data_IF_095460298642
#
_entry.id   IF_095460298642
#
_cell.length_a   1.000
_cell.length_b   1.000
_cell.length_c   1.000
_cell.angle_alpha   90.00
_cell.angle_beta   90.00
_cell.angle_gamma   90.00
#
_symmetry.space_group_name_H-M   'P 1'
#
loop_
_entity.id
_entity.type
_entity.pdbx_description
1 polymer ?
#
# COMPACT_ATOMS: atom_id res chain seq x y z
N UNK A 1 -20.45 -28.66 -3.81
CA UNK A 1 -19.99 -27.89 -3.04
C UNK A 1 -18.89 -26.89 -3.18
N UNK A 2 -19.14 -25.85 -3.75
CA UNK A 2 -18.28 -24.56 -4.29
C UNK A 2 -17.04 -24.50 -2.75
N UNK A 3 -16.51 -24.69 -2.72
CA UNK A 3 -15.38 -24.23 -2.19
C UNK A 3 -15.15 -22.91 -2.62
N UNK A 4 -15.54 -21.92 -1.96
CA UNK A 4 -15.09 -20.43 -2.22
C UNK A 4 -13.70 -20.43 -2.04
N UNK A 5 -12.71 -20.34 -3.34
CA UNK A 5 -11.52 -20.00 -3.24
C UNK A 5 -10.84 -18.93 -2.94
N UNK A 6 -11.05 -18.77 -1.84
CA UNK A 6 -10.56 -16.76 -1.42
C UNK A 6 -9.19 -16.56 -1.63
N UNK A 7 -8.96 -15.74 -2.87
CA UNK A 7 -7.78 -15.22 -3.73
C UNK A 7 -6.89 -14.53 -2.93
N UNK A 8 -6.03 -14.32 -2.74
CA UNK A 8 -5.29 -13.14 -2.09
C UNK A 8 -5.41 -11.83 -3.31
N UNK A 9 -5.21 -10.62 -3.01
CA UNK A 9 -5.02 -9.40 -3.57
C UNK A 9 -4.51 -8.07 -2.92
N UNK A 10 -3.86 -7.49 -3.20
CA UNK A 10 -3.73 -5.75 -3.10
C UNK A 10 -4.94 -5.14 -2.27
N UNK A 11 -4.64 -4.69 -1.07
CA UNK A 11 -5.55 -4.66 -0.79
C UNK A 11 -6.66 -5.08 0.60
N UNK A 12 -6.39 -6.81 0.57
CA UNK A 12 -6.96 -7.80 1.35
C UNK A 12 -6.34 -7.26 2.65
N UNK A 13 -7.51 -6.81 3.64
CA UNK A 13 -7.86 -6.48 5.11
C UNK A 13 -8.01 -7.74 6.68
N UNK A 14 -7.33 -7.33 7.10
CA UNK A 14 -7.46 -8.43 8.38
C UNK A 14 -7.39 -7.63 9.81
N UNK A 15 -8.19 -7.91 10.51
CA UNK A 15 -8.05 -7.02 12.51
C UNK A 15 -8.61 -8.39 13.24
N UNK A 16 -7.42 -8.91 14.08
CA UNK A 16 -7.63 -9.78 15.01
C UNK A 16 -8.31 -9.33 16.43
N UNK A 17 -9.15 -9.85 17.01
CA UNK A 17 -9.86 -9.50 18.28
C UNK A 17 -8.47 -8.84 18.88
N UNK A 18 -8.90 -8.55 19.62
CA UNK A 18 -8.12 -7.67 20.87
C UNK A 18 -7.75 -8.92 21.89
N UNK A 19 -6.58 -8.66 22.35
CA UNK A 19 -5.87 -10.01 23.28
C UNK A 19 -4.81 -8.97 24.07
N UNK A 20 -5.01 -9.07 25.58
CA UNK A 20 -4.16 -8.95 26.64
C UNK A 20 -2.95 -9.52 26.44
N UNK A 21 -1.42 -8.62 26.26
CA UNK A 21 -0.17 -9.66 25.55
C UNK A 21 0.32 -10.48 26.93
N UNK A 22 -0.49 -10.19 28.20
CA UNK A 22 0.08 -11.47 29.28
C UNK A 22 -0.69 -12.79 28.79
N UNK A 23 -1.73 -12.85 28.47
CA UNK A 23 -2.42 -13.86 27.86
C UNK A 23 -1.69 -14.80 27.22
N UNK A 24 -0.51 -14.44 26.77
CA UNK A 24 0.71 -15.12 25.47
C UNK A 24 0.96 -15.79 26.25
N UNK A 25 1.29 -15.72 27.87
CA UNK A 25 2.33 -16.75 28.43
C UNK A 25 3.49 -15.51 29.17
N UNK A 26 4.15 -15.97 30.55
CA UNK A 26 5.08 -15.46 31.13
C UNK A 26 6.58 -15.45 30.33
N UNK A 27 6.32 -16.03 29.20
CA UNK A 27 7.96 -16.28 28.60
C UNK A 27 7.94 -15.44 27.58
N UNK A 28 7.89 -14.12 27.34
CA UNK A 28 7.77 -13.51 26.42
C UNK A 28 8.87 -12.93 25.79
N UNK A 29 9.50 -13.05 24.52
CA UNK A 29 10.88 -13.00 24.79
C UNK A 29 10.91 -10.65 24.95
N UNK A 30 12.49 -10.25 24.96
CA UNK A 30 12.77 -9.28 25.52
C UNK A 30 11.71 -8.45 24.75
N UNK A 31 10.91 -7.56 25.03
CA UNK A 31 9.99 -6.48 24.50
C UNK A 31 10.30 -6.08 23.53
N UNK A 32 11.06 -5.74 22.93
CA UNK A 32 11.55 -5.86 20.99
C UNK A 32 11.24 -6.55 20.30
N UNK A 33 10.63 -8.41 20.54
CA UNK A 33 10.39 -9.04 20.21
C UNK A 33 9.19 -9.77 20.32
N UNK A 34 8.63 -9.13 21.49
CA UNK A 34 7.34 -9.31 22.01
C UNK A 34 6.38 -9.26 20.58
N UNK A 35 6.59 -7.37 20.25
CA UNK A 35 5.11 -7.67 19.00
C UNK A 35 5.15 -8.45 17.70
N UNK A 36 6.72 -8.43 17.11
CA UNK A 36 7.02 -9.86 16.34
C UNK A 36 5.74 -11.17 16.44
N UNK A 37 6.07 -11.41 17.80
CA UNK A 37 5.64 -12.93 18.31
C UNK A 37 3.67 -12.74 18.31
N UNK A 38 3.55 -12.13 19.01
CA UNK A 38 1.94 -11.51 19.05
C UNK A 38 1.20 -11.20 17.52
N UNK A 39 2.04 -10.42 16.68
CA UNK A 39 1.58 -10.66 14.93
C UNK A 39 1.64 -11.73 14.41
N UNK A 40 2.55 -12.37 14.71
CA UNK A 40 2.85 -13.50 13.82
C UNK A 40 1.47 -14.70 14.90
N UNK A 41 0.94 -14.71 15.66
CA UNK A 41 0.06 -15.50 16.02
C UNK A 41 -1.11 -14.99 15.87
N UNK A 42 -1.43 -13.43 15.89
CA UNK A 42 -2.40 -13.22 15.99
C UNK A 42 -2.88 -12.76 14.03
N UNK A 43 -1.94 -12.93 13.46
CA UNK A 43 -2.47 -12.34 12.15
C UNK A 43 -2.19 -13.80 11.23
N UNK A 44 -3.29 -14.07 10.53
CA UNK A 44 -3.84 -15.54 9.86
C UNK A 44 -2.60 -15.21 8.85
N UNK A 45 -2.12 -16.77 8.60
CA UNK A 45 -0.96 -16.66 7.23
C UNK A 45 -1.69 -16.67 5.89
N UNK A 46 -1.13 -15.53 5.02
CA UNK A 46 -1.83 -15.30 3.70
C UNK A 46 -2.31 -16.93 2.81
N UNK A 47 -1.26 -17.50 2.92
CA UNK A 47 -1.82 -19.11 2.94
C UNK A 47 -1.72 -20.30 3.77
N UNK A 48 -1.70 -21.41 3.79
CA UNK A 48 -0.79 -22.22 4.41
C UNK A 48 0.36 -22.80 3.83
N UNK A 49 0.49 -22.68 2.21
CA UNK A 49 1.47 -22.86 1.67
C UNK A 49 2.36 -21.70 1.87
N UNK A 50 2.08 -20.50 1.38
CA UNK A 50 2.93 -19.73 1.89
C UNK A 50 4.18 -19.44 2.91
N UNK A 51 5.50 -19.24 2.47
CA UNK A 51 6.82 -19.21 3.45
C UNK A 51 7.15 -17.64 3.95
N UNK A 52 7.17 -17.46 5.30
CA UNK A 52 7.92 -16.03 5.03
C UNK A 52 9.45 -15.88 4.82
N UNK A 53 9.75 -14.76 4.12
CA UNK A 53 11.60 -15.14 3.43
C UNK A 53 11.74 -13.82 4.01
N UNK A 54 11.29 -12.69 4.58
CA UNK A 54 11.27 -11.46 4.85
C UNK A 54 10.70 -11.13 6.16
N UNK A 55 11.20 -10.27 7.00
CA UNK A 55 10.20 -9.37 8.16
C UNK A 55 11.27 -7.99 8.50
N UNK A 56 10.58 -7.28 8.73
CA UNK A 56 11.34 -5.76 9.32
C UNK A 56 10.27 -5.42 10.11
N UNK A 57 10.70 -4.85 11.31
CA UNK A 57 9.96 -4.35 12.40
C UNK A 57 10.32 -3.12 13.13
N UNK A 58 9.50 -2.76 13.65
CA UNK A 58 9.69 -1.00 13.93
C UNK A 58 8.70 -0.89 15.69
N UNK A 59 9.42 -0.89 16.40
CA UNK A 59 8.84 -0.32 17.70
C UNK A 59 9.03 0.84 17.91
N UNK A 60 8.08 1.51 17.61
CA UNK A 60 7.87 2.42 18.08
C UNK A 60 7.55 2.97 19.84
N UNK A 61 6.76 2.27 20.13
CA UNK A 61 6.35 1.68 22.03
C UNK A 61 6.47 0.24 21.94
N UNK A 62 7.57 -0.13 22.75
CA UNK A 62 7.52 -1.62 22.95
C UNK A 62 5.87 -1.97 23.45
N UNK A 63 5.21 -3.35 23.12
CA UNK A 63 4.09 -4.04 24.09
C UNK A 63 4.70 -4.47 25.12
N UNK A 64 4.39 -4.41 26.19
CA UNK A 64 4.14 -4.54 27.52
C UNK A 64 2.97 -5.84 28.02
N UNK A 65 3.36 -6.09 28.76
CA UNK A 65 2.04 -7.79 29.08
C UNK A 65 0.65 -6.78 29.68
N UNK A 66 1.00 -5.89 30.51
CA UNK A 66 -0.72 -5.20 30.66
C UNK A 66 -1.30 -4.93 29.74
N UNK A 67 -0.45 -4.26 28.24
CA UNK A 67 -1.03 -3.97 27.07
C UNK A 67 -2.19 -4.63 26.36
N UNK A 68 -3.16 -4.15 26.25
CA UNK A 68 -4.11 -4.80 24.92
C UNK A 68 -4.27 -4.02 23.91
N UNK A 69 -4.07 -5.08 23.11
CA UNK A 69 -3.70 -5.13 21.48
C UNK A 69 -4.55 -5.80 20.44
N UNK A 70 -4.88 -5.08 19.06
CA UNK A 70 -4.84 -5.66 18.42
C UNK A 70 -4.23 -5.79 17.16
N UNK A 71 -4.30 -6.51 16.13
CA UNK A 71 -3.45 -6.76 14.71
C UNK A 71 -4.25 -6.37 13.51
N UNK A 72 -3.71 -5.66 12.74
CA UNK A 72 -4.13 -5.27 11.68
C UNK A 72 -3.56 -5.79 10.63
N UNK A 73 -3.80 -5.93 9.46
CA UNK A 73 -3.26 -6.01 8.30
C UNK A 73 -3.26 -5.62 6.73
N UNK A 74 -2.32 -5.46 6.19
CA UNK A 74 -3.13 -5.14 4.69
C UNK A 74 -1.99 -5.96 3.97
N UNK A 75 -2.56 -6.33 2.61
CA UNK A 75 -1.35 -6.94 1.64
C UNK A 75 -1.28 -5.42 0.60
N UNK A 76 0.27 -5.07 0.92
CA UNK A 76 0.63 -4.36 -0.09
C UNK A 76 1.25 -4.02 -1.85
N UNK A 77 1.32 -5.88 -1.65
CA UNK A 77 1.77 -5.83 -2.63
C UNK A 77 1.13 -7.22 -3.72
N UNK A 78 1.51 -7.85 -4.45
CA UNK A 78 1.35 -9.18 -4.92
C UNK A 78 2.37 -8.87 -6.22
N UNK A 79 3.30 -9.66 -6.55
CA UNK A 79 4.60 -10.01 -7.43
C UNK A 79 4.50 -11.19 -7.91
N UNK A 80 4.16 -11.20 -9.28
CA UNK A 80 4.94 -12.83 -9.96
C UNK A 80 6.19 -12.10 -10.12
N UNK A 81 7.00 -13.46 -9.36
CA UNK A 81 8.27 -13.74 -9.83
C UNK A 81 8.34 -15.56 -10.83
N UNK A 82 9.54 -15.63 -11.33
CA UNK A 82 10.42 -16.92 -11.38
C UNK A 82 10.53 -17.84 -10.56
N UNK A 83 10.24 -17.08 -9.31
CA UNK A 83 10.71 -18.59 -7.63
C UNK A 83 9.36 -18.90 -7.26
N UNK A 84 8.33 -17.71 -7.85
CA UNK A 84 7.02 -18.04 -7.35
C UNK A 84 6.37 -16.85 -7.34
N UNK A 85 5.03 -16.79 -6.27
CA UNK A 85 4.56 -15.13 -5.94
C UNK A 85 5.04 -14.79 -4.82
N UNK A 86 5.60 -13.41 -5.07
CA UNK A 86 5.39 -12.80 -4.28
C UNK A 86 4.52 -11.48 -3.16
N UNK A 87 4.45 -11.82 -2.06
CA UNK A 87 3.34 -11.23 -1.21
C UNK A 87 4.04 -10.35 -0.35
N UNK A 88 3.59 -8.92 -0.31
CA UNK A 88 4.21 -7.91 0.54
C UNK A 88 3.14 -7.67 1.50
N UNK A 89 3.16 -7.56 3.31
CA UNK A 89 2.05 -7.11 4.11
C UNK A 89 2.21 -6.61 5.19
N UNK A 90 1.63 -5.43 4.87
CA UNK A 90 1.72 -3.91 6.54
C UNK A 90 1.21 -4.64 7.32
N UNK A 91 1.64 -4.97 8.89
CA UNK A 91 0.86 -5.10 10.28
C UNK A 91 1.26 -4.18 11.02
N UNK A 92 0.36 -4.16 11.64
CA UNK A 92 0.52 -2.92 13.12
C UNK A 92 -0.45 -3.83 13.92
N UNK A 93 0.30 -4.12 15.35
CA UNK A 93 -0.53 -3.60 16.53
C UNK A 93 -0.96 -2.46 17.20
N UNK A 94 -2.08 -2.18 16.98
CA UNK A 94 -3.07 -1.37 17.70
C UNK A 94 -3.86 -1.18 19.23
N UNK A 95 -3.13 -0.31 20.24
CA UNK A 95 -3.56 -0.69 21.73
C UNK A 95 -5.37 0.01 21.56
N UNK A 96 -5.87 -0.25 22.56
CA UNK A 96 -7.00 0.06 22.69
C UNK A 96 -7.58 1.63 22.76
N UNK A 97 -6.24 2.32 22.65
CA UNK A 97 -6.44 4.03 22.70
C UNK A 97 -6.31 4.22 20.93
N UNK A 98 -6.38 3.18 20.16
CA UNK A 98 -6.14 3.33 18.51
C UNK A 98 -4.68 3.72 18.42
N UNK A 99 -4.18 3.84 18.98
CA UNK A 99 -2.44 3.97 18.80
C UNK A 99 -1.37 3.29 18.49
N UNK A 100 -0.76 3.32 17.32
CA UNK A 100 0.20 2.22 16.77
C UNK A 100 1.50 1.74 17.90
N UNK A 101 1.59 0.77 18.38
CA UNK A 101 2.62 0.64 19.12
C UNK A 101 3.71 0.32 18.64
N UNK A 102 3.46 -0.80 17.27
CA UNK A 102 4.92 -1.11 16.50
C UNK A 102 4.15 -1.53 15.31
N UNK A 103 4.88 -1.94 14.43
CA UNK A 103 4.81 -1.90 13.04
C UNK A 103 5.27 -2.84 12.14
N UNK A 104 4.94 -3.44 11.26
CA UNK A 104 6.27 -4.13 10.28
C UNK A 104 5.53 -4.49 8.93
N UNK A 105 6.81 -5.41 7.91
CA UNK A 105 6.42 -5.84 6.77
C UNK A 105 6.97 -7.05 6.66
N UNK A 106 5.98 -7.88 6.29
CA UNK A 106 6.06 -9.05 5.85
C UNK A 106 6.03 -9.44 4.62
N UNK A 107 7.41 -10.41 4.18
CA UNK A 107 7.34 -10.77 2.55
C UNK A 107 7.12 -12.29 3.27
N UNK A 108 6.49 -12.42 1.77
CA UNK A 108 5.71 -13.89 2.07
C UNK A 108 6.18 -14.91 0.18
N UNK A 109 6.87 -15.92 0.17
CA UNK A 109 6.59 -16.28 -1.14
C UNK A 109 5.84 -17.74 -1.16
N UNK A 110 4.62 -17.31 -2.15
CA UNK A 110 3.96 -18.71 -2.83
C UNK A 110 4.69 -18.83 -3.96
N UNK A 111 5.16 -20.45 -3.70
CA UNK A 111 5.54 -21.04 -4.96
C UNK A 111 4.02 -21.28 -6.22
N UNK A 112 3.37 -21.79 -5.74
CA UNK A 112 2.16 -21.88 -6.34
C UNK A 112 0.81 -20.61 -6.49
N UNK A 113 0.63 -20.03 -7.65
CA UNK A 113 0.02 -19.35 -7.62
C UNK A 113 -1.55 -19.11 -8.26
N UNK A 114 -2.07 -20.50 -7.83
CA UNK A 114 -3.28 -20.27 -8.21
C UNK A 114 -4.45 -19.88 -7.23
N UNK A 115 -3.95 -19.17 -6.30
CA UNK A 115 -4.45 -18.48 -5.42
C UNK A 115 -4.34 -16.75 -5.48
N UNK A 116 -3.87 -16.42 -5.89
CA UNK A 116 -3.88 -15.29 -6.12
C UNK A 116 -4.04 -14.37 -7.57
N UNK A 117 -4.29 -13.06 -7.08
CA UNK A 117 -4.79 -12.04 -7.99
C UNK A 117 -3.53 -11.37 -8.45
N UNK A 118 -2.83 -10.98 -9.60
CA UNK A 118 -1.74 -9.93 -9.84
C UNK A 118 -2.66 -8.79 -10.96
N UNK A 119 -2.60 -7.66 -10.68
CA UNK A 119 -3.03 -6.82 -11.78
C UNK A 119 -2.43 -5.46 -11.72
N UNK A 120 -1.69 -5.06 -12.59
CA UNK A 120 -0.66 -3.62 -12.85
C UNK A 120 -1.68 -2.49 -12.40
N UNK A 121 -2.77 -2.66 -11.81
CA UNK A 121 -3.58 -1.17 -11.67
C UNK A 121 -3.69 -0.94 -10.06
N UNK A 122 -3.02 -1.99 -9.15
CA UNK A 122 -2.63 -2.41 -8.33
C UNK A 122 -0.99 -2.11 -8.08
N UNK A 123 0.08 -2.44 -8.67
CA UNK A 123 1.12 -2.27 -8.71
C UNK A 123 1.96 -1.00 -8.77
N UNK A 124 1.49 -0.45 -7.77
CA UNK A 124 1.83 0.93 -7.66
C UNK A 124 3.21 1.14 -7.84
N UNK A 125 3.29 2.95 -8.70
CA UNK A 125 4.49 2.66 -8.66
C UNK A 125 5.90 2.26 -9.96
N UNK A 126 4.91 0.91 -10.42
CA UNK A 126 5.94 0.41 -11.58
C UNK A 126 5.57 1.03 -12.82
N UNK A 127 6.08 0.86 -14.03
CA UNK A 127 5.97 1.14 -15.25
C UNK A 127 4.85 1.13 -16.01
N UNK A 128 4.60 -0.71 -15.70
CA UNK A 128 2.86 -0.79 -15.91
C UNK A 128 2.21 -0.17 -15.29
N UNK A 129 2.12 0.09 -13.98
CA UNK A 129 1.19 0.96 -13.14
C UNK A 129 1.02 2.02 -13.80
N UNK A 130 2.16 2.98 -14.30
CA UNK A 130 2.49 4.44 -14.95
C UNK A 130 2.07 4.49 -16.28
N UNK A 131 1.69 3.34 -17.26
CA UNK A 131 1.08 2.99 -18.45
C UNK A 131 -0.55 2.90 -18.28
N UNK A 132 -1.08 2.72 -17.38
CA UNK A 132 -2.61 2.37 -17.09
C UNK A 132 -2.59 4.01 -16.76
N UNK A 133 -2.27 4.75 -15.84
CA UNK A 133 -2.23 6.16 -15.59
C UNK A 133 -1.92 7.05 -17.21
N UNK A 134 -1.22 6.71 -18.17
CA UNK A 134 -1.26 7.32 -19.00
C UNK A 134 -2.39 7.16 -20.00
N UNK A 135 -2.87 5.91 -20.28
CA UNK A 135 -4.02 6.10 -21.29
C UNK A 135 -5.14 6.62 -20.33
N UNK A 136 -5.48 6.29 -19.35
CA UNK A 136 -6.15 6.89 -18.99
C UNK A 136 -6.55 8.64 -18.95
N UNK A 137 -5.03 8.90 -18.47
CA UNK A 137 -5.50 10.46 -18.32
C UNK A 137 -5.10 11.36 -19.75
N UNK A 138 -4.82 10.17 -20.81
CA UNK A 138 -5.02 10.92 -22.35
C UNK A 138 -6.01 11.09 -22.42
N UNK A 139 -6.94 11.02 -21.98
CA UNK A 139 -8.61 11.26 -22.35
C UNK A 139 -9.08 12.48 -21.36
N UNK A 140 -8.16 12.85 -20.49
CA UNK A 140 -8.97 13.55 -19.83
C UNK A 140 -8.25 14.95 -20.02
N UNK A 141 -9.09 15.97 -19.92
CA UNK A 141 -9.21 17.10 -20.61
C UNK A 141 -9.09 18.34 -19.63
N UNK A 142 -9.37 18.10 -18.45
CA UNK A 142 -8.54 18.71 -17.12
C UNK A 142 -7.27 18.60 -16.86
N UNK A 143 -6.99 17.03 -17.13
CA UNK A 143 -5.56 16.70 -17.02
C UNK A 143 -4.80 17.55 -17.74
N UNK A 144 -4.71 17.50 -19.67
CA UNK A 144 -4.22 18.46 -20.03
C UNK A 144 -4.04 19.77 -20.25
N UNK A 145 -5.31 20.25 -19.82
CA UNK A 145 -5.74 21.88 -19.81
C UNK A 145 -4.94 22.18 -18.49
N UNK A 146 -4.51 21.61 -17.49
CA UNK A 146 -3.91 22.34 -16.09
C UNK A 146 -2.03 22.20 -16.50
N UNK A 147 -1.66 20.98 -17.36
CA UNK A 147 -0.34 21.21 -17.71
C UNK A 147 0.19 21.70 -18.92
N UNK A 148 -0.57 22.07 -19.87
CA UNK A 148 -0.74 22.80 -20.95
C UNK A 148 0.78 23.89 -21.34
N UNK A 149 1.05 24.34 -20.07
CA UNK A 149 2.11 25.52 -20.24
C UNK A 149 3.67 24.57 -19.55
N UNK A 150 3.30 23.24 -18.96
CA UNK A 150 4.18 22.28 -18.42
C UNK A 150 4.77 21.71 -18.85
N UNK A 151 6.44 21.95 -18.93
CA UNK A 151 7.18 20.42 -19.35
C UNK A 151 7.96 20.04 -18.45
N UNK A 152 8.14 18.58 -17.68
CA UNK A 152 8.94 17.95 -16.91
C UNK A 152 8.64 16.45 -17.12
N UNK A 153 9.22 15.90 -15.20
CA UNK A 153 9.08 14.56 -14.97
C UNK A 153 8.48 14.23 -14.10
N UNK A 154 7.48 14.04 -13.23
CA UNK A 154 7.09 13.40 -12.09
C UNK A 154 7.22 12.18 -11.91
N UNK A 155 8.08 12.28 -10.61
CA UNK A 155 8.39 10.77 -10.22
C UNK A 155 6.91 10.40 -9.02
N UNK A 156 6.86 9.21 -9.00
CA UNK A 156 6.36 8.26 -8.02
C UNK A 156 6.91 7.63 -7.20
N UNK A 157 7.06 7.46 -6.11
CA UNK A 157 8.00 5.86 -5.46
C UNK A 157 7.06 5.76 -4.37
N UNK A 158 6.86 4.36 -4.58
CA UNK A 158 6.88 3.77 -3.46
C UNK A 158 7.74 3.64 -2.62
N UNK A 159 7.84 3.44 -1.12
CA UNK A 159 8.37 2.86 -0.60
C UNK A 159 8.52 1.19 0.06
N UNK A 160 8.91 0.46 -0.55
CA UNK A 160 8.48 -0.66 0.69
C UNK A 160 9.79 -0.69 1.44
N UNK A 161 9.33 -1.81 2.92
CA UNK A 161 10.07 -1.53 3.95
C UNK A 161 11.45 -1.99 3.71
N UNK A 162 11.11 -3.48 2.54
CA UNK A 162 12.76 -4.18 2.89
C UNK A 162 13.80 -3.95 1.97
N UNK A 163 14.05 -2.45 2.10
CA UNK A 163 15.16 -1.63 1.65
C UNK A 163 14.67 -1.21 -0.04
N UNK A 164 13.80 -1.83 -0.30
CA UNK A 164 13.42 -1.65 -1.88
C UNK A 164 12.39 -0.60 -2.09
N UNK A 165 12.29 0.50 -3.11
CA UNK A 165 11.82 1.29 -3.26
C UNK A 165 11.05 1.02 -5.17
N UNK A 166 9.97 0.81 -5.16
CA UNK A 166 9.68 1.24 -6.71
C UNK A 166 9.57 2.67 -6.93
N UNK A 167 9.59 3.02 -8.12
CA UNK A 167 9.82 4.37 -8.69
C UNK A 167 9.19 4.50 -9.97
N UNK A 168 8.42 4.97 -10.91
CA UNK A 168 8.14 5.34 -12.02
C UNK A 168 8.09 6.91 -11.87
N UNK A 169 8.51 7.16 -13.34
CA UNK A 169 8.61 8.70 -13.96
C UNK A 169 7.81 8.61 -15.19
N UNK A 170 6.64 9.81 -15.02
CA UNK A 170 5.76 10.13 -16.21
C UNK A 170 6.68 11.45 -16.36
N UNK A 171 6.96 11.39 -17.82
CA UNK A 171 7.64 12.63 -18.57
C UNK A 171 6.46 12.97 -19.49
N UNK A 172 6.22 14.14 -18.44
CA UNK A 172 5.26 15.27 -19.16
C UNK A 172 5.43 15.74 -20.90
N UNK A 173 4.92 16.64 -21.56
CA UNK A 173 5.28 17.48 -22.14
C UNK A 173 3.50 18.37 -22.69
N UNK A 174 3.56 19.36 -22.38
CA UNK A 174 2.28 20.13 -22.90
C UNK A 174 1.00 19.21 -22.75
N UNK A 175 1.15 18.67 -21.59
CA UNK A 175 -0.71 17.85 -21.09
C UNK A 175 -0.61 16.92 -21.00
N UNK A 176 0.68 16.29 -22.20
CA UNK A 176 0.80 15.05 -22.54
C UNK A 176 1.73 13.81 -21.50
N UNK A 177 1.12 12.52 -21.10
CA UNK A 177 2.69 11.78 -20.70
C UNK A 177 2.75 11.44 -21.71
N UNK A 178 4.64 11.93 -22.58
CA UNK A 178 5.20 11.08 -23.14
C UNK A 178 5.79 9.81 -23.20
N UNK A 179 6.06 9.68 -21.94
CA UNK A 179 7.53 8.66 -21.58
C UNK A 179 7.02 8.22 -20.33
N UNK A 180 7.10 6.80 -20.19
CA UNK A 180 6.45 6.32 -18.93
C UNK A 180 8.05 5.35 -18.39
N UNK A 181 9.10 5.72 -17.54
CA UNK A 181 9.45 4.81 -17.45
C UNK A 181 10.14 4.63 -15.88
N UNK A 182 11.39 3.67 -15.69
CA UNK A 182 12.01 3.68 -13.71
C UNK A 182 12.68 4.75 -14.07
N UNK A 183 13.32 5.18 -14.50
CA UNK A 183 14.07 6.72 -14.44
C UNK A 183 14.32 7.07 -15.95
N UNK A 184 13.88 8.29 -15.99
CA UNK A 184 14.27 9.19 -17.58
C UNK A 184 16.03 10.04 -17.33
N UNK A 185 16.54 10.25 -18.07
CA UNK A 185 17.72 11.24 -18.38
C UNK A 185 17.34 12.47 -17.44
N UNK A 186 18.31 12.69 -16.42
CA UNK A 186 18.33 14.33 -16.08
C UNK A 186 16.96 14.07 -14.69
N UNK A 187 16.31 12.89 -14.57
CA UNK A 187 15.72 12.51 -13.13
C UNK A 187 14.37 13.30 -13.32
N UNK A 188 13.40 13.01 -11.74
CA UNK A 188 12.27 14.10 -11.77
C UNK A 188 12.81 14.94 -11.37
N UNK A 189 11.74 16.02 -11.58
CA UNK A 189 11.36 17.39 -11.61
C UNK A 189 11.28 17.92 -10.02
N UNK A 190 10.37 16.67 -9.74
CA UNK A 190 10.07 16.15 -8.37
C UNK A 190 9.72 14.62 -8.25
N UNK A 191 9.74 14.30 -7.04
CA UNK A 191 9.42 12.82 -6.51
C UNK A 191 8.47 12.57 -5.64
N UNK A 192 6.87 12.40 -5.31
CA UNK A 192 5.85 12.66 -4.65
C UNK A 192 6.07 10.72 -4.19
N UNK A 193 6.78 10.97 -2.69
CA UNK A 193 7.21 9.39 -1.85
C UNK A 193 6.02 8.97 -0.96
N UNK A 194 5.76 7.90 -0.49
CA UNK A 194 4.73 7.54 0.48
C UNK A 194 5.29 6.16 0.37
N UNK A 195 5.44 5.29 1.67
CA UNK A 195 4.65 4.16 2.22
C UNK A 195 4.19 3.10 1.48
N UNK A 196 4.31 1.82 1.16
CA UNK A 196 3.12 1.23 0.43
C UNK A 196 1.60 1.25 0.77
N UNK A 197 1.87 0.97 1.98
CA UNK A 197 -0.25 1.03 2.85
C UNK A 197 -0.05 2.37 2.92
N UNK A 198 0.50 3.54 2.57
CA UNK A 198 -0.03 4.69 2.10
C UNK A 198 -0.53 4.48 1.14
N UNK A 199 -0.15 4.08 -0.14
CA UNK A 199 -0.66 4.15 -1.39
C UNK A 199 -2.05 3.53 -1.31
N UNK A 200 -1.74 2.13 -0.58
CA UNK A 200 -3.08 0.90 -0.66
C UNK A 200 -4.25 1.97 -0.02
N UNK A 201 -3.58 2.33 1.49
CA UNK A 201 -4.89 3.29 1.79
C UNK A 201 -5.44 4.16 1.12
N UNK A 202 -4.45 5.31 0.56
CA UNK A 202 -5.10 5.92 -0.71
C UNK A 202 -6.10 5.77 -1.57
N UNK A 203 -5.86 4.55 -2.13
CA UNK A 203 -6.00 3.94 -3.42
C UNK A 203 -7.72 3.21 -3.21
N UNK A 204 -7.77 3.13 -2.37
CA UNK A 204 -9.26 2.05 -1.69
C UNK A 204 -10.11 2.92 -0.73
N UNK A 205 -9.14 3.96 -0.20
CA UNK A 205 -10.10 5.00 0.57
C UNK A 205 -11.75 5.24 0.00
N UNK A 206 -12.86 5.68 0.90
CA UNK A 206 -13.89 5.64 0.27
C UNK A 206 -14.26 7.05 -0.86
N UNK A 207 -13.48 8.22 -0.36
CA UNK A 207 -13.16 9.22 -0.87
C UNK A 207 -11.68 9.69 -1.11
N UNK A 208 -11.38 11.02 -2.21
CA UNK A 208 -10.15 11.26 -2.81
C UNK A 208 -9.84 12.41 -1.52
N UNK A 209 -9.04 11.87 -0.79
CA UNK A 209 -8.16 12.33 0.76
C UNK A 209 -6.88 12.84 0.20
N UNK A 210 -6.58 12.95 -1.18
CA UNK A 210 -4.68 12.66 -1.05
C UNK A 210 -4.30 14.46 -0.34
N UNK A 211 -4.59 15.64 -1.00
CA UNK A 211 -4.52 16.54 -0.39
C UNK A 211 -4.54 17.05 1.01
N UNK A 212 -5.42 15.89 1.57
CA UNK A 212 -5.95 16.60 3.36
C UNK A 212 -4.11 15.76 3.39
N UNK A 213 -3.75 14.31 3.07
CA UNK A 213 -3.12 13.63 3.97
C UNK A 213 -1.80 14.48 3.35
N UNK A 214 -1.30 14.68 2.10
CA UNK A 214 -0.04 15.87 1.79
C UNK A 214 -0.30 16.20 2.61
N UNK A 215 -1.28 17.02 2.97
CA UNK A 215 -0.96 18.34 4.24
C UNK A 215 -0.70 17.50 5.08
N UNK A 216 -1.12 16.78 5.93
CA UNK A 216 -0.57 15.93 6.83
C UNK A 216 0.54 15.36 6.98
N UNK A 217 1.36 15.53 5.72
CA UNK A 217 2.44 14.50 5.88
C UNK A 217 2.78 13.08 5.55
N UNK A 218 1.64 12.74 5.04
CA UNK A 218 1.58 11.03 4.83
C UNK A 218 1.93 10.86 3.48
N UNK A 219 2.66 11.99 2.46
CA UNK A 219 3.46 11.69 1.53
C UNK A 219 4.52 13.05 2.18
N UNK A 220 5.82 12.95 1.54
CA UNK A 220 6.67 13.55 1.42
C UNK A 220 7.03 13.66 -0.16
N UNK A 221 7.57 14.90 -0.44
CA UNK A 221 8.74 15.32 -1.96
C UNK A 221 9.95 15.51 -1.72
N UNK A 222 10.65 15.31 -2.98
CA UNK A 222 11.86 15.10 -2.85
C UNK A 222 12.04 15.91 -4.26
N UNK A 223 13.35 16.75 -4.46
CA UNK A 223 13.37 17.92 -5.63
C UNK A 223 12.95 19.10 -5.92
N UNK A 224 12.46 19.52 -6.82
CA UNK A 224 11.92 21.26 -6.61
C UNK A 224 10.79 21.42 -5.57
N UNK A 225 10.28 21.69 -5.17
CA UNK A 225 9.46 21.71 -4.25
C UNK A 225 8.09 22.86 -4.27
N UNK A 226 9.00 23.80 -5.08
CA UNK A 226 8.19 24.82 -5.96
C UNK A 226 7.40 24.49 -7.31
N UNK A 227 7.56 23.75 -7.76
CA UNK A 227 6.82 22.92 -8.93
C UNK A 227 6.00 21.90 -8.64
N UNK A 228 6.47 21.25 -7.21
CA UNK A 228 5.38 20.37 -6.57
C UNK A 228 3.96 20.95 -6.04
N UNK A 229 4.27 22.36 -5.56
CA UNK A 229 3.11 22.92 -5.12
C UNK A 229 2.18 23.65 -6.46
N UNK A 230 2.75 23.80 -7.23
CA UNK A 230 2.63 24.40 -8.55
C UNK A 230 1.49 22.97 -9.33
N UNK A 231 2.00 22.24 -9.00
CA UNK A 231 1.41 20.59 -9.51
C UNK A 231 0.33 20.15 -8.90
N UNK A 232 -0.09 20.76 -7.38
CA UNK A 232 -1.05 19.80 -6.43
C UNK A 232 -2.20 19.01 -7.03
N UNK A 233 -2.67 20.22 -8.02
CA UNK A 233 -4.26 20.19 -8.95
C UNK A 233 -3.72 18.86 -9.96
N UNK A 234 -3.07 19.04 -10.67
CA UNK A 234 -2.15 17.71 -12.01
C UNK A 234 -2.11 16.46 -11.07
N UNK A 235 -1.41 16.16 -9.62
CA UNK A 235 -1.33 15.33 -8.86
C UNK A 235 -2.86 14.76 -8.41
N UNK A 236 -3.81 15.83 -8.13
CA UNK A 236 -4.67 15.35 -7.46
C UNK A 236 -5.86 14.59 -8.31
N UNK A 237 -5.81 14.87 -9.95
CA UNK A 237 -6.51 14.66 -10.69
C UNK A 237 -5.56 12.92 -11.38
N UNK A 238 -4.15 13.21 -11.29
CA UNK A 238 -2.87 11.52 -11.31
C UNK A 238 -3.79 10.45 -10.85
N UNK A 239 -3.85 11.09 -8.74
CA UNK A 239 -4.72 10.04 -8.28
C UNK A 239 -5.71 9.66 -8.12
N UNK A 240 -6.78 10.58 -8.68
CA UNK A 240 -8.26 9.96 -8.97
C UNK A 240 -8.17 9.02 -10.04
N UNK A 241 -7.34 9.62 -11.19
CA UNK A 241 -7.40 8.02 -11.82
C UNK A 241 -6.83 6.87 -11.69
N UNK A 242 -6.09 6.67 -10.80
CA UNK A 242 -4.64 5.63 -10.26
C UNK A 242 -6.45 4.90 -9.23
N UNK A 243 -7.03 6.14 -8.33
CA UNK A 243 -7.99 5.14 -7.38
C UNK A 243 -9.18 4.77 -8.12
N UNK A 244 -9.54 5.35 -9.43
CA UNK A 244 -10.76 4.43 -10.30
C UNK A 244 -10.36 2.93 -11.18
N UNK A 245 -8.60 3.46 -11.43
CA UNK A 245 -8.21 1.76 -12.03
C UNK A 245 -8.30 0.73 -10.69
N UNK A 246 -8.12 1.10 -9.71
CA UNK A 246 -7.64 0.46 -8.66
C UNK A 246 -9.07 -0.19 -8.34
N UNK A 247 -10.08 0.54 -7.95
CA UNK A 247 -11.59 0.18 -7.88
C UNK A 247 -12.06 -0.77 -8.68
N UNK A 248 -11.71 -0.10 -10.40
CA UNK A 248 -12.18 -0.99 -11.45
C UNK A 248 -12.03 -2.29 -11.18
N UNK A 249 -10.58 -2.78 -10.95
CA UNK A 249 -9.86 -3.90 -10.33
C UNK A 249 -10.45 -4.59 -9.10
N UNK A 250 -11.17 -4.03 -8.15
CA UNK A 250 -11.89 -4.64 -6.94
C UNK A 250 -13.32 -5.04 -7.43
N UNK A 251 -13.67 -4.53 -8.65
CA UNK A 251 -15.19 -5.02 -8.86
C UNK A 251 -15.19 -5.82 -9.82
N UNK A 252 -14.14 -6.39 -9.69
CA UNK A 252 -13.65 -7.95 -11.13
C UNK A 252 -14.29 -9.22 -9.81
N UNK A 253 -15.38 -9.70 -10.59
CA UNK A 253 -15.50 -11.34 -9.69
C UNK A 253 -14.28 -12.17 -9.27
N UNK A 254 -14.40 -12.07 -8.23
CA UNK A 254 -13.64 -12.94 -7.19
C UNK A 254 -13.48 -12.13 -6.31
N UNK A 255 -14.02 -10.93 -5.64
CA UNK A 255 -13.46 -9.83 -4.53
C UNK A 255 -14.45 -10.57 -3.58
N UNK A 256 -14.07 -11.50 -3.12
CA UNK A 256 -14.83 -11.04 -1.26
C UNK A 256 -14.04 -10.68 -0.20
N UNK A 257 -14.97 -9.84 -0.18
CA UNK A 257 -14.75 -8.92 1.63
C UNK A 257 -14.45 -9.76 2.51
N UNK A 258 -13.26 -10.06 3.42
CA UNK A 258 -13.25 -10.91 4.75
C UNK A 258 -14.28 -9.72 5.06
N UNK A 259 -15.47 -10.75 6.02
CA UNK A 259 -16.61 -9.62 5.86
C UNK A 259 -15.91 -9.08 7.47
N UNK A 260 -16.36 -7.59 7.39
CA UNK A 260 -15.67 -6.89 8.64
C UNK A 260 -16.92 -7.26 9.52
N UNK A 261 -16.31 -8.10 10.51
CA UNK A 261 -17.16 -8.56 11.72
C UNK A 261 -16.98 -6.88 12.67
N UNK A 262 -18.34 -6.73 12.36
CA UNK A 262 -19.19 -5.83 13.76
C UNK A 262 -18.41 -4.08 14.00
N UNK A 263 -19.09 -3.51 13.39
CA UNK A 263 -19.28 -1.78 13.84
C UNK A 263 -21.17 -1.86 13.76
N UNK A 264 -21.14 -2.27 15.38
CA UNK A 264 -22.61 -1.92 15.28
C UNK A 264 -22.29 -1.71 17.38
N UNK A 265 -22.60 -1.29 18.58
CA UNK A 265 -22.58 0.17 18.55
C UNK A 265 -21.62 0.98 19.33
N UNK A 266 -21.92 2.16 19.84
CA UNK A 266 -23.15 2.95 20.40
C UNK A 266 -22.43 4.69 20.03
N UNK A 267 -24.19 5.35 19.75
CA UNK A 267 -24.26 6.88 20.41
C UNK A 267 -23.79 7.27 21.41
#
# INVERSE_FOLDING_TARGET
MSTLTTSIAVGDRTVSEPRRVSEFGPSLPEPSLTGIVLAGMLTPRPTAEATRTGLQWNAECAVTGPDVVHVESVVTRVEQSADGTIIDRHVRLVDHGGSVREQGIETWLLRESSDVRYDPAVDFCTPAWGEILRESLSADPDFASSLSTWDGTVGLRCTDASGGAREVHLRIYRGRIIDVARRVPGGATFTLVAPAETWVDLMFADHNDFMRRAIRGEFSSSGDGYEYLRLTKPLDIVIAHARTAAREWQSVAGHTLPLTCGREARS
#
